data_IF_512900931212
#
_entry.id   IF_512900931212
#
_cell.length_a   1.000
_cell.length_b   1.000
_cell.length_c   1.000
_cell.angle_alpha   90.00
_cell.angle_beta   90.00
_cell.angle_gamma   90.00
#
_symmetry.space_group_name_H-M   'P 1'
#
loop_
_entity.id
_entity.type
_entity.pdbx_description
1 polymer ?
#
# COMPACT_ATOMS: atom_id res chain seq x y z
N UNK A 1 -2.81 36.17 2.90
CA UNK A 1 -1.25 36.35 3.40
C UNK A 1 -0.58 34.36 3.35
N UNK A 2 0.14 34.43 2.19
CA UNK A 2 0.82 32.91 1.96
C UNK A 2 1.67 32.90 2.98
N UNK A 3 1.64 31.87 3.81
CA UNK A 3 2.77 31.96 4.76
C UNK A 3 4.15 31.37 4.58
N UNK A 4 5.15 32.22 4.87
CA UNK A 4 6.51 32.31 5.17
C UNK A 4 6.87 30.95 4.26
N UNK A 5 7.98 30.67 3.54
CA UNK A 5 8.61 29.78 2.72
C UNK A 5 9.52 28.87 3.83
N UNK A 6 8.67 27.87 3.59
CA UNK A 6 9.36 26.53 4.42
C UNK A 6 10.13 25.60 3.24
N UNK A 7 11.02 26.25 3.69
CA UNK A 7 12.46 25.37 2.43
C UNK A 7 12.30 23.92 2.03
N UNK A 8 12.13 23.77 0.85
CA UNK A 8 11.77 22.25 0.30
C UNK A 8 13.06 21.22 1.34
N UNK A 9 12.06 20.60 2.14
CA UNK A 9 13.22 19.74 2.67
C UNK A 9 13.71 18.58 1.98
N UNK A 10 14.97 18.05 2.27
CA UNK A 10 15.94 17.20 1.60
C UNK A 10 15.24 15.40 2.06
N UNK A 11 14.39 15.46 0.79
CA UNK A 11 13.97 14.24 1.61
C UNK A 11 14.58 12.80 1.22
N UNK A 12 16.22 13.14 0.58
CA UNK A 12 17.49 11.85 0.31
C UNK A 12 18.47 11.79 1.05
N UNK A 13 18.25 12.52 2.27
CA UNK A 13 19.11 12.52 3.32
C UNK A 13 18.28 12.45 4.45
N UNK A 14 16.96 12.27 4.58
CA UNK A 14 15.81 11.91 5.56
C UNK A 14 15.87 10.71 6.00
N UNK A 15 16.95 10.16 7.40
CA UNK A 15 16.82 8.86 7.77
C UNK A 15 15.69 8.40 8.18
N UNK A 16 14.91 7.56 7.84
CA UNK A 16 13.68 6.99 8.82
C UNK A 16 14.07 5.88 9.18
N UNK A 17 14.12 5.77 10.66
CA UNK A 17 14.23 4.59 11.74
C UNK A 17 13.54 4.14 11.67
N UNK A 18 13.76 2.16 11.59
CA UNK A 18 12.90 1.17 11.99
C UNK A 18 12.07 0.91 13.22
N UNK A 19 12.54 1.98 13.91
CA UNK A 19 12.12 1.57 15.18
C UNK A 19 10.42 1.76 15.23
N UNK A 20 9.80 1.32 16.19
CA UNK A 20 8.35 1.13 16.56
C UNK A 20 8.01 0.10 15.88
N UNK A 21 6.88 -0.82 15.99
CA UNK A 21 6.22 -1.93 15.45
C UNK A 21 4.61 -1.93 15.25
N UNK A 22 4.33 -3.08 14.26
CA UNK A 22 3.12 -3.55 14.41
C UNK A 22 3.11 -5.35 15.00
N UNK A 23 2.38 -4.84 16.10
CA UNK A 23 2.55 -6.65 17.18
C UNK A 23 0.87 -7.32 16.80
N UNK A 24 0.91 -8.54 16.28
CA UNK A 24 -0.25 -9.13 16.72
C UNK A 24 -0.39 -9.65 18.34
N UNK A 25 -1.70 -9.33 18.74
CA UNK A 25 -2.01 -9.33 20.22
C UNK A 25 -2.80 -10.64 20.66
N UNK A 26 -3.04 -11.34 19.51
CA UNK A 26 -3.70 -13.00 19.33
C UNK A 26 -5.58 -12.75 20.22
N UNK A 27 -5.98 -11.10 20.12
CA UNK A 27 -7.52 -10.52 20.54
C UNK A 27 -7.87 -10.52 19.42
N UNK A 28 -9.08 -11.23 19.31
CA UNK A 28 -10.21 -11.18 17.98
C UNK A 28 -10.67 -9.86 17.68
N UNK A 29 -10.60 -8.98 18.56
CA UNK A 29 -11.39 -7.70 18.82
C UNK A 29 -10.23 -6.55 18.50
N UNK A 30 -9.13 -6.73 18.73
CA UNK A 30 -7.91 -6.27 18.39
C UNK A 30 -6.66 -6.99 18.36
N UNK A 31 -6.90 -7.24 16.88
CA UNK A 31 -5.58 -8.36 16.51
C UNK A 31 -4.12 -8.31 16.29
N UNK A 32 -4.54 -6.58 16.03
CA UNK A 32 -2.97 -5.87 15.67
C UNK A 32 -2.83 -4.69 16.46
N UNK A 33 -1.64 -4.40 17.28
CA UNK A 33 -1.51 -3.19 17.67
C UNK A 33 0.04 -2.48 16.95
N UNK A 34 -0.13 -1.21 16.86
CA UNK A 34 0.94 -0.35 16.71
C UNK A 34 1.46 -0.17 18.01
N UNK A 35 2.77 0.03 17.97
CA UNK A 35 3.84 0.69 19.11
C UNK A 35 4.66 1.54 18.44
N UNK A 36 5.10 2.55 19.43
CA UNK A 36 6.13 2.86 18.91
C UNK A 36 7.87 2.89 19.50
N UNK A 37 8.37 3.68 19.30
CA UNK A 37 10.08 3.43 19.51
C UNK A 37 10.51 2.95 21.11
N UNK A 38 9.45 3.68 22.36
CA UNK A 38 9.12 3.03 23.42
C UNK A 38 8.59 1.57 23.55
N UNK A 39 7.98 1.20 23.09
CA UNK A 39 6.96 -0.15 23.06
C UNK A 39 5.40 0.58 23.47
N UNK A 40 5.48 1.86 23.62
CA UNK A 40 4.05 2.28 23.88
C UNK A 40 2.98 2.29 22.87
N UNK A 41 1.50 2.06 23.01
CA UNK A 41 0.19 2.28 22.42
C UNK A 41 0.36 3.50 21.54
N UNK A 42 0.29 3.36 20.01
CA UNK A 42 0.31 4.50 19.33
C UNK A 42 -1.92 4.94 19.34
N UNK A 43 -1.92 5.74 20.57
CA UNK A 43 -3.55 5.55 20.76
C UNK A 43 -4.02 5.95 19.54
N UNK A 44 -4.21 7.01 18.66
CA UNK A 44 -4.71 7.17 17.67
C UNK A 44 -4.85 6.42 17.10
N UNK A 45 -3.93 5.40 16.31
CA UNK A 45 -4.03 3.94 15.53
C UNK A 45 -4.81 3.08 16.60
N UNK A 46 -5.10 2.85 17.40
CA UNK A 46 -5.89 1.59 18.42
C UNK A 46 -7.29 2.13 17.76
N UNK A 47 -7.19 3.66 18.30
CA UNK A 47 -8.93 3.63 18.06
C UNK A 47 -9.51 3.71 16.55
N UNK A 48 -8.67 4.23 15.54
CA UNK A 48 -8.88 3.27 14.02
C UNK A 48 -9.18 1.90 13.85
N UNK A 49 -8.25 1.09 14.74
CA UNK A 49 -8.49 -0.34 14.37
C UNK A 49 -10.20 -1.25 14.92
N UNK A 50 -10.12 -0.37 16.52
CA UNK A 50 -11.44 -0.25 17.08
C UNK A 50 -12.53 -0.19 15.83
N UNK A 51 -12.55 0.91 15.46
CA UNK A 51 -13.19 0.91 13.91
C UNK A 51 -13.40 0.11 13.05
N UNK A 52 -11.93 0.32 12.23
CA UNK A 52 -12.23 -1.14 11.28
C UNK A 52 -12.62 -2.71 12.08
N UNK A 53 -12.74 -2.66 13.39
CA UNK A 53 -13.11 -4.20 14.18
C UNK A 53 -14.56 -4.25 13.72
N UNK A 54 -14.96 -2.86 14.26
CA UNK A 54 -16.74 -2.45 13.93
C UNK A 54 -17.25 -2.59 12.94
N UNK A 55 -16.62 -2.03 11.80
CA UNK A 55 -16.81 -2.20 10.82
C UNK A 55 -16.98 -3.69 9.49
N UNK A 56 -16.32 -4.54 10.55
CA UNK A 56 -16.50 -6.02 10.41
C UNK A 56 -15.18 -5.99 8.96
N UNK A 57 -14.14 -5.36 9.62
CA UNK A 57 -12.47 -5.28 8.58
C UNK A 57 -11.89 -6.44 9.12
N UNK A 58 -11.99 -7.31 8.52
CA UNK A 58 -10.69 -8.66 8.39
C UNK A 58 -9.53 -8.58 9.18
N UNK A 59 -9.00 -8.89 9.81
CA UNK A 59 -7.65 -9.35 10.92
C UNK A 59 -6.36 -8.53 9.32
N UNK A 60 -6.57 -9.35 8.74
CA UNK A 60 -5.84 -9.04 6.94
C UNK A 60 -5.65 -7.61 6.60
N UNK A 61 -6.80 -7.01 6.88
CA UNK A 61 -6.84 -5.68 6.33
C UNK A 61 -6.51 -4.62 7.51
N UNK A 62 -6.74 -5.28 8.36
CA UNK A 62 -5.85 -3.88 9.51
C UNK A 62 -4.47 -4.01 10.15
N UNK A 63 -3.86 -5.59 9.22
CA UNK A 63 -2.59 -6.08 9.12
C UNK A 63 -1.73 -4.84 8.46
N UNK A 64 -2.51 -5.06 6.97
CA UNK A 64 -2.07 -4.32 5.91
C UNK A 64 -2.36 -2.79 6.25
N UNK A 65 -3.35 -2.10 6.45
CA UNK A 65 -3.67 -0.49 7.48
C UNK A 65 -2.05 -0.19 8.40
N UNK A 66 -2.02 -1.21 9.49
CA UNK A 66 -1.34 -1.09 10.22
C UNK A 66 0.07 -0.57 9.24
N UNK A 67 0.43 -1.50 8.58
CA UNK A 67 1.82 -1.46 8.05
C UNK A 67 1.79 -0.32 7.59
N UNK A 68 1.11 0.63 6.72
CA UNK A 68 0.56 2.03 6.21
C UNK A 68 1.20 2.58 6.97
N UNK A 69 0.11 2.43 7.99
CA UNK A 69 0.71 3.59 9.73
C UNK A 69 1.96 3.47 9.66
N UNK A 70 2.31 2.61 10.37
CA UNK A 70 3.37 2.45 10.85
C UNK A 70 4.68 2.79 10.26
N UNK A 71 4.78 3.07 8.73
CA UNK A 71 5.64 4.04 7.62
C UNK A 71 5.47 5.32 7.77
N UNK A 72 4.12 5.78 8.09
CA UNK A 72 3.86 7.21 8.39
C UNK A 72 4.36 8.03 9.62
N UNK A 73 4.02 7.03 10.76
CA UNK A 73 4.47 7.45 11.83
C UNK A 73 5.64 7.29 12.26
N UNK A 74 6.56 6.17 11.29
CA UNK A 74 8.32 6.56 11.38
C UNK A 74 8.43 7.63 10.75
N UNK A 75 7.86 7.72 9.53
CA UNK A 75 8.20 9.48 8.73
C UNK A 75 8.07 10.66 9.74
N UNK A 76 6.89 10.82 10.57
CA UNK A 76 6.46 11.89 11.34
C UNK A 76 7.04 11.71 12.36
N UNK A 77 8.02 10.37 13.10
CA UNK A 77 8.79 10.71 14.16
C UNK A 77 9.97 11.00 13.97
N UNK A 78 10.56 10.65 12.26
CA UNK A 78 12.03 11.62 11.91
C UNK A 78 11.82 12.93 11.74
N UNK A 79 10.53 13.43 11.26
CA UNK A 79 10.37 14.73 11.10
C UNK A 79 9.99 15.40 12.51
N UNK A 80 10.26 14.81 13.49
CA UNK A 80 9.55 15.73 15.13
C UNK A 80 8.02 16.10 15.16
N UNK A 81 7.08 15.44 13.85
CA UNK A 81 5.85 16.20 13.89
C UNK A 81 5.00 15.26 14.04
N UNK A 82 3.80 15.42 15.51
CA UNK A 82 2.89 15.30 16.15
C UNK A 82 1.85 15.08 14.79
N UNK A 83 1.14 13.86 15.24
CA UNK A 83 0.27 13.16 14.03
C UNK A 83 -1.04 14.20 13.51
N UNK A 84 -1.26 14.78 14.60
CA UNK A 84 -2.67 15.46 14.48
C UNK A 84 -2.10 17.36 14.27
N UNK A 85 -0.97 17.14 14.06
CA UNK A 85 -0.34 18.57 13.23
C UNK A 85 0.28 18.30 12.15
N UNK A 86 0.27 17.14 11.67
CA UNK A 86 0.70 16.95 10.16
C UNK A 86 -0.19 17.79 9.09
N UNK A 87 0.25 18.59 8.17
CA UNK A 87 -0.51 19.39 7.23
C UNK A 87 -0.14 18.40 5.76
N UNK A 88 -0.17 19.24 4.69
CA UNK A 88 -0.39 18.49 3.47
C UNK A 88 0.93 18.87 3.18
N UNK A 89 1.99 19.18 3.51
CA UNK A 89 3.37 19.31 3.52
C UNK A 89 4.03 18.31 3.97
N UNK A 90 3.57 17.65 4.92
CA UNK A 90 4.33 16.30 5.18
C UNK A 90 3.86 15.51 4.25
N UNK A 91 2.03 14.79 4.51
CA UNK A 91 1.59 14.37 3.29
C UNK A 91 2.34 14.00 1.94
N UNK A 92 2.85 15.38 1.09
CA UNK A 92 3.11 15.42 0.27
C UNK A 92 4.88 14.95 0.00
N UNK A 93 5.31 15.05 1.39
CA UNK A 93 6.62 15.55 1.59
C UNK A 93 7.21 13.58 1.73
N UNK A 94 5.83 13.13 2.42
CA UNK A 94 5.66 11.67 2.45
C UNK A 94 5.54 10.35 1.10
N UNK A 95 4.47 10.82 0.28
CA UNK A 95 4.59 10.28 -0.90
C UNK A 95 5.58 10.57 -1.87
N UNK A 96 6.71 11.69 -1.48
CA UNK A 96 8.09 11.71 -2.45
C UNK A 96 8.85 10.69 -2.07
N UNK A 97 8.43 10.87 -0.36
CA UNK A 97 9.81 9.50 0.07
C UNK A 97 9.52 8.70 0.08
N UNK A 98 8.05 7.95 -0.16
CA UNK A 98 7.55 6.72 -0.40
C UNK A 98 8.85 6.58 -2.09
N UNK A 99 8.41 7.60 -2.94
CA UNK A 99 9.04 6.74 -4.01
C UNK A 99 10.46 6.35 -4.24
N UNK A 100 11.60 7.34 -3.30
CA UNK A 100 12.97 7.12 -3.62
C UNK A 100 13.81 6.34 -2.30
N UNK A 101 12.62 6.17 -1.62
CA UNK A 101 13.18 5.23 -0.45
C UNK A 101 13.46 3.74 -0.84
N UNK A 102 14.23 3.26 0.09
CA UNK A 102 14.27 1.62 0.14
C UNK A 102 13.54 0.95 0.65
N UNK A 103 12.98 -0.17 0.56
CA UNK A 103 12.27 -1.12 1.00
C UNK A 103 13.00 -1.82 2.39
N UNK A 104 12.80 -2.00 3.32
CA UNK A 104 13.04 -2.93 4.54
C UNK A 104 13.73 -4.19 3.82
N UNK A 105 15.03 -4.38 3.85
CA UNK A 105 15.51 -5.96 3.61
C UNK A 105 14.63 -6.89 4.73
N UNK A 106 14.10 -7.78 4.25
CA UNK A 106 13.40 -8.45 5.20
C UNK A 106 13.97 -10.42 4.99
N UNK A 107 14.97 -10.66 5.86
CA UNK A 107 15.65 -12.10 5.90
C UNK A 107 14.52 -13.26 5.44
N UNK A 108 15.04 -13.79 4.12
CA UNK A 108 13.77 -15.13 4.08
C UNK A 108 14.16 -15.84 4.81
N UNK A 109 12.81 -16.57 5.08
CA UNK A 109 12.88 -17.29 5.93
C UNK A 109 13.94 -18.99 5.94
N UNK A 110 13.90 -19.03 4.89
CA UNK A 110 14.54 -20.26 4.14
C UNK A 110 15.73 -20.24 4.08
N UNK A 111 16.21 -18.83 4.68
CA UNK A 111 17.89 -18.62 4.59
C UNK A 111 18.11 -17.80 5.79
N UNK A 112 18.53 -18.71 7.03
CA UNK A 112 19.01 -18.42 8.01
C UNK A 112 20.56 -17.84 8.23
N UNK A 113 20.60 -17.19 8.17
CA UNK A 113 22.58 -16.98 8.27
C UNK A 113 23.23 -16.69 7.11
N UNK A 114 22.27 -16.12 6.05
CA UNK A 114 23.34 -15.39 5.08
C UNK A 114 23.65 -14.08 5.43
N UNK A 115 24.41 -13.61 5.27
CA UNK A 115 25.52 -12.09 4.77
C UNK A 115 24.19 -11.10 4.15
N UNK A 116 23.48 -10.17 4.93
CA UNK A 116 22.61 -9.24 4.72
C UNK A 116 23.32 -8.35 3.68
N UNK A 117 24.22 -8.08 4.08
CA UNK A 117 25.31 -6.65 3.16
C UNK A 117 25.43 -7.54 1.52
N UNK A 118 25.81 -9.15 1.55
CA UNK A 118 26.55 -9.14 0.28
C UNK A 118 25.18 -8.92 -0.91
N UNK A 119 23.50 -9.60 -0.36
CA UNK A 119 22.69 -9.88 -1.69
C UNK A 119 22.51 -7.72 -2.42
N UNK A 120 22.54 -6.84 -1.55
CA UNK A 120 22.45 -5.80 -1.59
C UNK A 120 22.76 -4.98 -2.69
N UNK A 121 23.99 -5.62 -2.64
CA UNK A 121 25.16 -4.96 -3.91
C UNK A 121 25.08 -5.49 -5.02
N UNK A 122 24.57 -6.56 -5.83
CA UNK A 122 24.52 -6.81 -7.13
C UNK A 122 23.43 -6.64 -8.38
N UNK A 123 22.49 -6.20 -8.12
CA UNK A 123 21.58 -6.01 -9.17
C UNK A 123 21.16 -5.42 -9.62
N UNK A 124 22.16 -4.52 -10.64
CA UNK A 124 21.54 -3.24 -10.82
C UNK A 124 21.30 -4.49 -12.46
N UNK A 125 20.17 -4.42 -12.58
CA UNK A 125 19.44 -4.42 -13.91
C UNK A 125 17.75 -5.21 -13.49
N UNK A 126 17.18 -5.49 -14.76
CA UNK A 126 15.69 -5.59 -14.15
C UNK A 126 16.20 -7.56 -14.26
N UNK A 127 15.91 -7.90 -13.30
CA UNK A 127 16.42 -9.78 -13.26
C UNK A 127 14.91 -9.96 -13.37
N UNK A 128 14.85 -10.91 -14.40
CA UNK A 128 13.43 -11.72 -14.17
C UNK A 128 13.90 -12.91 -13.88
N UNK A 129 12.96 -13.41 -12.78
CA UNK A 129 12.65 -14.54 -12.15
C UNK A 129 12.97 -15.97 -13.32
N UNK A 130 14.25 -16.56 -13.15
CA UNK A 130 13.88 -17.83 -14.36
C UNK A 130 12.78 -18.29 -14.33
N UNK A 131 12.33 -18.59 -12.98
CA UNK A 131 11.32 -19.86 -12.80
C UNK A 131 10.14 -19.22 -12.92
N UNK A 132 9.55 -18.47 -12.54
CA UNK A 132 8.46 -17.74 -12.36
C UNK A 132 8.10 -16.69 -13.59
N UNK A 133 9.09 -16.25 -14.83
CA UNK A 133 9.39 -14.74 -15.54
C UNK A 133 8.96 -13.47 -15.72
N UNK A 134 8.42 -13.35 -13.46
CA UNK A 134 8.28 -12.10 -12.92
C UNK A 134 9.82 -11.62 -12.71
N UNK A 135 9.29 -10.20 -13.19
CA UNK A 135 10.54 -9.23 -13.10
C UNK A 135 10.49 -9.07 -11.31
N UNK A 136 12.16 -9.25 -10.72
CA UNK A 136 12.40 -9.35 -9.80
C UNK A 136 11.69 -7.78 -9.30
N UNK A 137 11.08 -7.79 -8.11
CA UNK A 137 10.72 -6.65 -7.32
C UNK A 137 11.81 -6.06 -7.29
N UNK A 138 12.01 -4.49 -7.35
CA UNK A 138 12.96 -4.02 -7.04
C UNK A 138 13.04 -3.23 -5.67
N UNK A 139 13.75 -2.52 -5.64
CA UNK A 139 14.03 -2.19 -3.58
C UNK A 139 13.07 -1.67 -3.26
N UNK A 140 12.83 -0.42 -4.31
CA UNK A 140 11.32 1.17 -4.16
C UNK A 140 10.21 0.27 -3.49
N UNK A 141 9.42 1.20 -3.58
CA UNK A 141 7.69 1.04 -3.19
C UNK A 141 7.32 0.74 -4.40
N UNK A 142 6.30 -0.23 -4.92
CA UNK A 142 5.33 -0.27 -6.27
C UNK A 142 4.61 1.33 -6.16
N UNK A 143 4.15 1.66 -7.51
CA UNK A 143 3.07 2.59 -7.53
C UNK A 143 1.66 2.64 -6.72
N UNK A 144 1.58 0.67 -7.27
CA UNK A 144 0.39 0.57 -6.16
C UNK A 144 -0.01 0.40 -4.96
N UNK A 145 1.55 0.58 -4.17
CA UNK A 145 1.79 0.55 -3.13
C UNK A 145 1.63 1.92 -2.40
N UNK A 146 2.21 3.05 -2.96
CA UNK A 146 2.64 3.96 -3.03
C UNK A 146 1.03 4.55 -2.73
N UNK A 147 -0.09 4.01 -3.75
CA UNK A 147 -1.65 4.72 -3.92
C UNK A 147 -2.18 4.46 -2.75
N UNK A 148 -2.53 2.73 -2.26
CA UNK A 148 -2.61 1.69 -1.11
C UNK A 148 -2.35 2.98 0.30
N UNK A 149 -1.56 3.06 0.24
CA UNK A 149 -0.76 4.00 1.48
C UNK A 149 -1.29 4.91 1.64
N UNK A 150 -1.53 6.22 0.67
CA UNK A 150 -2.07 6.84 0.59
C UNK A 150 -4.39 7.10 0.65
N UNK A 151 -4.76 5.91 0.22
CA UNK A 151 -5.79 5.67 0.60
C UNK A 151 -5.97 5.75 2.15
N UNK A 152 -4.97 4.53 2.81
CA UNK A 152 -5.58 4.18 3.76
C UNK A 152 -5.38 5.58 4.70
N UNK A 153 -3.99 5.93 4.59
CA UNK A 153 -3.80 7.44 5.36
C UNK A 153 -4.84 8.40 5.33
N UNK A 154 -5.39 8.11 4.27
CA UNK A 154 -6.61 8.98 4.25
C UNK A 154 -7.53 8.72 5.02
N UNK A 155 -8.43 7.33 4.75
CA UNK A 155 -9.23 7.07 5.69
C UNK A 155 -9.13 7.20 7.04
N UNK A 156 -7.40 7.08 7.75
CA UNK A 156 -7.33 7.08 8.61
C UNK A 156 -7.41 8.74 9.24
N UNK A 157 -7.29 9.35 8.87
CA UNK A 157 -7.23 11.12 8.58
C UNK A 157 -8.75 11.53 8.64
N UNK A 158 -9.98 10.97 7.95
CA UNK A 158 -10.74 11.31 7.55
C UNK A 158 -11.76 10.76 8.81
N UNK A 159 -11.70 9.20 10.01
CA UNK A 159 -12.27 8.98 11.02
C UNK A 159 -11.80 10.32 12.63
N UNK A 160 -10.62 10.41 12.06
CA UNK A 160 -10.19 11.18 12.95
C UNK A 160 -10.47 13.02 13.19
N UNK A 161 -10.74 12.99 11.61
CA UNK A 161 -11.70 14.67 11.44
C UNK A 161 -13.34 14.43 11.78
N UNK A 162 -13.75 13.08 11.59
CA UNK A 162 -15.24 13.29 12.21
C UNK A 162 -15.58 12.12 13.85
N UNK A 163 -14.76 12.14 13.90
CA UNK A 163 -14.53 11.86 15.70
C UNK A 163 -13.85 13.49 16.58
N UNK A 164 -13.65 14.57 15.60
CA UNK A 164 -12.93 15.80 16.09
C UNK A 164 -11.90 15.67 17.04
N UNK A 165 -10.62 14.50 17.00
CA UNK A 165 -9.82 13.99 17.57
C UNK A 165 -8.13 14.30 16.72
N UNK A 166 -8.39 14.77 15.57
CA UNK A 166 -7.08 14.78 14.53
C UNK A 166 -6.86 16.00 14.21
N UNK A 167 -6.22 16.61 12.84
CA UNK A 167 -6.47 18.04 12.40
C UNK A 167 -7.96 18.43 11.51
N UNK A 168 -7.63 19.83 11.53
CA UNK A 168 -8.74 20.54 11.28
C UNK A 168 -8.88 20.10 9.51
N UNK A 169 -7.89 19.63 8.88
CA UNK A 169 -8.04 19.05 7.47
C UNK A 169 -7.23 18.14 7.40
N UNK A 170 -7.66 17.47 6.65
CA UNK A 170 -7.35 15.67 5.85
C UNK A 170 -5.92 15.93 4.90
N UNK A 171 -4.55 15.73 5.66
CA UNK A 171 -3.47 16.09 4.87
C UNK A 171 -3.17 15.68 4.02
N UNK A 172 -4.14 14.61 3.42
CA UNK A 172 -3.90 13.34 2.34
C UNK A 172 -5.23 14.13 1.40
N UNK A 173 -5.51 15.32 0.04
CA UNK A 173 -6.85 15.51 0.28
C UNK A 173 -7.05 14.75 -1.08
N UNK A 174 -8.48 14.71 -1.34
CA UNK A 174 -8.76 14.33 -3.00
C UNK A 174 -8.19 15.04 -4.28
N UNK A 175 -8.17 14.73 -5.29
CA UNK A 175 -7.96 15.52 -6.62
C UNK A 175 -8.92 16.42 -6.34
N UNK A 176 -9.06 17.70 -7.34
CA UNK A 176 -10.04 18.70 -7.15
C UNK A 176 -10.74 17.94 -8.68
N UNK A 177 -12.08 17.76 -9.11
CA UNK A 177 -12.59 17.25 -10.16
C UNK A 177 -12.32 18.59 -11.08
N UNK A 178 -11.31 18.45 -11.63
CA UNK A 178 -11.83 18.89 -12.84
C UNK A 178 -13.09 19.01 -14.15
N UNK A 179 -13.84 19.68 -13.99
CA UNK A 179 -15.23 19.66 -14.26
C UNK A 179 -15.03 19.13 -15.79
N UNK A 180 -15.82 18.47 -16.51
CA UNK A 180 -16.13 17.96 -17.54
C UNK A 180 -15.66 18.30 -19.01
N UNK A 181 -14.41 18.71 -18.74
CA UNK A 181 -13.31 18.67 -20.15
C UNK A 181 -12.75 17.83 -21.04
N UNK A 182 -12.55 16.35 -19.95
CA UNK A 182 -11.84 15.36 -20.44
C UNK A 182 -12.77 14.38 -20.90
N UNK A 183 -12.41 14.05 -21.96
CA UNK A 183 -13.22 12.55 -22.90
C UNK A 183 -13.40 11.17 -21.86
N UNK A 184 -13.37 11.48 -20.64
CA UNK A 184 -13.65 10.10 -19.60
C UNK A 184 -14.82 9.36 -19.33
N UNK A 185 -15.74 10.21 -20.14
CA UNK A 185 -17.21 10.55 -19.72
C UNK A 185 -18.23 9.98 -21.13
N UNK A 186 -17.06 10.13 -22.18
CA UNK A 186 -17.72 9.70 -23.76
C UNK A 186 -18.69 8.77 -23.96
N UNK A 187 -19.00 8.16 -22.80
CA UNK A 187 -19.72 6.57 -22.52
C UNK A 187 -20.75 6.65 -21.74
N UNK A 188 -20.74 7.54 -20.80
CA UNK A 188 -21.82 8.33 -19.65
C UNK A 188 -23.23 7.81 -20.09
N UNK A 189 -23.59 6.78 -19.49
CA UNK A 189 -25.84 7.20 -19.83
C UNK A 189 -26.24 8.29 -19.24
N UNK A 190 -26.86 9.04 -20.14
CA UNK A 190 -27.28 10.34 -19.62
C UNK A 190 -28.34 10.43 -18.58
N UNK A 191 -28.75 8.99 -18.33
CA UNK A 191 -29.86 8.66 -17.49
C UNK A 191 -29.66 8.48 -15.84
N UNK A 192 -27.98 8.39 -15.66
CA UNK A 192 -27.29 7.50 -14.34
C UNK A 192 -26.61 9.51 -14.12
N UNK A 193 -26.67 9.68 -12.61
CA UNK A 193 -25.86 10.05 -12.10
C UNK A 193 -24.39 10.29 -12.13
N UNK A 194 -23.93 11.74 -12.36
CA UNK A 194 -22.18 11.28 -13.35
C UNK A 194 -21.68 11.29 -11.60
N UNK A 195 -21.23 10.22 -11.11
CA UNK A 195 -20.65 10.28 -9.96
C UNK A 195 -18.84 10.22 -10.28
N UNK A 196 -18.36 11.19 -10.56
CA UNK A 196 -16.74 11.54 -10.72
C UNK A 196 -16.18 10.67 -9.69
N UNK A 197 -15.30 9.44 -9.92
CA UNK A 197 -14.26 8.99 -9.13
C UNK A 197 -13.34 9.90 -8.44
N UNK A 198 -13.15 10.69 -7.41
CA UNK A 198 -12.38 11.11 -6.79
C UNK A 198 -10.68 10.44 -6.65
N UNK A 199 -9.44 10.22 -6.99
CA UNK A 199 -8.70 9.41 -6.69
C UNK A 199 -7.83 10.58 -5.65
N UNK A 200 -6.80 10.42 -5.06
CA UNK A 200 -6.12 11.06 -4.11
C UNK A 200 -5.13 11.83 -4.76
N UNK A 201 -5.00 13.33 -4.64
CA UNK A 201 -3.94 14.17 -5.02
C UNK A 201 -2.31 13.81 -5.58
N UNK A 202 -2.13 12.75 -4.41
CA UNK A 202 -0.36 12.45 -4.39
C UNK A 202 -0.50 11.05 -4.94
N UNK A 203 -1.65 10.74 -5.74
CA UNK A 203 -1.96 8.93 -6.01
C UNK A 203 -1.01 9.38 -7.43
N UNK A 204 0.39 8.38 -7.67
CA UNK A 204 1.29 8.05 -8.42
C UNK A 204 0.05 7.16 -9.78
N UNK A 205 0.56 7.66 -10.97
CA UNK A 205 -0.09 7.37 -12.14
C UNK A 205 0.35 5.69 -12.71
N UNK A 206 -0.48 4.92 -12.07
CA UNK A 206 -0.01 3.51 -12.77
C UNK A 206 -0.60 3.36 -13.96
N UNK A 207 0.80 3.03 -14.99
CA UNK A 207 1.01 2.39 -16.53
C UNK A 207 -0.02 1.21 -16.10
N UNK A 208 -1.65 1.00 -17.18
CA UNK A 208 -2.21 0.39 -17.03
C UNK A 208 -1.36 -1.05 -17.88
N UNK A 209 -1.04 -1.68 -17.21
CA UNK A 209 -0.20 -3.17 -18.07
C UNK A 209 -1.55 -4.08 -18.84
N UNK A 210 -1.37 -4.21 -19.82
CA UNK A 210 -2.18 -5.48 -20.12
C UNK A 210 -2.09 -6.52 -19.35
N UNK A 211 -3.04 -7.57 -19.23
CA UNK A 211 -3.43 -8.41 -18.27
C UNK A 211 -2.01 -9.69 -19.05
N UNK A 212 -1.26 -10.14 -17.94
CA UNK A 212 -0.83 -11.44 -18.39
C UNK A 212 -1.70 -12.56 -18.44
N UNK A 213 -1.85 -13.07 -19.59
CA UNK A 213 -2.72 -14.31 -20.19
C UNK A 213 -0.94 -15.44 -20.75
N UNK A 214 -1.34 -16.24 -20.33
CA UNK A 214 -0.86 -17.70 -20.79
C UNK A 214 -1.29 -18.00 -22.15
N UNK A 215 -0.93 -18.07 -23.39
CA UNK A 215 -0.67 -18.17 -24.34
C UNK A 215 -1.35 -19.72 -24.72
N UNK A 216 -2.36 -19.71 -25.49
CA UNK A 216 -3.14 -20.82 -25.10
C UNK A 216 -1.64 -21.96 -25.54
N UNK A 217 -1.03 -22.05 -26.48
CA UNK A 217 -0.25 -23.29 -26.65
C UNK A 217 0.35 -23.73 -25.34
N UNK A 218 0.74 -22.62 -24.71
CA UNK A 218 1.54 -23.56 -23.29
C UNK A 218 1.00 -23.46 -22.09
N UNK A 219 -0.81 -23.79 -22.22
CA UNK A 219 -1.44 -23.68 -21.44
C UNK A 219 -1.63 -25.69 -21.61
N UNK A 220 -1.95 -25.68 -23.39
CA UNK A 220 -2.07 -26.75 -23.53
C UNK A 220 -0.49 -27.53 -23.61
N UNK A 221 -0.05 -27.46 -23.47
CA UNK A 221 1.48 -27.89 -23.18
C UNK A 221 1.75 -28.24 -21.75
N UNK A 222 0.96 -27.63 -20.73
CA UNK A 222 1.47 -27.70 -19.77
C UNK A 222 0.01 -28.60 -19.24
N UNK A 223 -1.18 -28.14 -19.38
CA UNK A 223 -2.56 -29.86 -19.32
C UNK A 223 -2.69 -30.98 -19.75
N UNK A 224 -1.35 -30.89 -21.35
CA UNK A 224 -1.19 -31.84 -21.33
C UNK A 224 0.02 -33.15 -20.43
N UNK A 225 1.01 -32.30 -19.60
CA UNK A 225 1.47 -32.84 -18.71
C UNK A 225 1.42 -33.47 -17.11
N UNK A 226 -0.37 -33.06 -17.69
CA UNK A 226 -0.79 -33.07 -15.86
C UNK A 226 -1.33 -34.57 -16.29
N UNK A 227 -0.17 -35.26 -14.93
CA UNK A 227 -0.62 -36.72 -15.27
C UNK A 227 -2.17 -36.79 -14.28
N UNK A 228 -2.94 -36.77 -13.59
CA UNK A 228 -3.60 -37.17 -12.64
C UNK A 228 -5.45 -36.07 -13.77
N UNK A 229 -6.42 -36.96 -13.60
CA UNK A 229 -7.49 -36.55 -14.02
C UNK A 229 -8.38 -35.60 -13.20
N UNK A 230 -7.70 -35.76 -12.17
CA UNK A 230 -8.04 -34.74 -11.09
C UNK A 230 -7.65 -33.22 -11.25
N UNK A 231 -6.79 -33.14 -11.04
CA UNK A 231 -5.43 -32.08 -11.74
C UNK A 231 -5.96 -31.74 -12.65
N UNK A 232 -6.56 -32.31 -14.05
CA UNK A 232 -6.86 -31.96 -14.81
C UNK A 232 -8.24 -30.67 -14.90
N UNK A 233 -9.46 -31.83 -14.34
CA UNK A 233 -10.26 -31.06 -13.79
C UNK A 233 -10.24 -29.70 -13.09
N UNK A 234 -9.55 -29.97 -11.65
CA UNK A 234 -9.01 -28.74 -10.93
C UNK A 234 -8.52 -27.85 -12.07
N UNK A 235 -7.72 -27.74 -13.05
CA UNK A 235 -7.15 -26.48 -13.80
C UNK A 235 -8.33 -26.05 -14.07
N UNK A 236 -9.30 -26.69 -15.56
CA UNK A 236 -10.13 -26.93 -16.57
C UNK A 236 -11.08 -25.74 -15.22
N UNK A 237 -11.52 -26.17 -14.15
CA UNK A 237 -12.36 -25.64 -13.13
C UNK A 237 -11.94 -23.95 -13.59
N UNK A 238 -10.86 -23.79 -12.66
CA UNK A 238 -10.32 -22.52 -12.21
C UNK A 238 -10.08 -21.73 -13.44
N UNK A 239 -9.65 -22.22 -14.88
CA UNK A 239 -9.46 -21.43 -15.57
C UNK A 239 -10.94 -21.01 -16.84
N UNK A 240 -12.23 -21.79 -16.55
CA UNK A 240 -13.42 -22.08 -16.91
C UNK A 240 -13.94 -20.95 -16.42
N UNK A 241 -13.64 -20.78 -14.79
CA UNK A 241 -14.89 -20.09 -13.90
C UNK A 241 -13.65 -19.03 -13.14
N UNK A 242 -12.83 -19.03 -13.48
CA UNK A 242 -11.83 -18.00 -12.66
C UNK A 242 -11.97 -17.54 -11.06
N UNK A 243 -12.27 -18.67 -10.27
CA UNK A 243 -12.36 -19.14 -9.09
C UNK A 243 -11.32 -18.89 -8.63
N UNK A 244 -10.98 -18.27 -7.09
CA UNK A 244 -9.56 -18.02 -6.59
C UNK A 244 -9.99 -19.72 -5.70
N UNK A 245 -8.63 -20.35 -5.63
CA UNK A 245 -8.08 -21.20 -4.59
C UNK A 245 -8.96 -21.38 -3.07
N UNK A 246 -9.13 -20.26 -2.65
CA UNK A 246 -9.94 -19.82 -1.07
C UNK A 246 -11.45 -20.33 -1.30
N UNK A 247 -12.07 -20.14 -2.84
CA UNK A 247 -13.44 -20.30 -2.81
C UNK A 247 -14.08 -21.22 -3.50
#
# INVERSE_FOLDING_TARGET
MIGDGEQPRDLAVLVVSGRGGLEATGDLFQPYRLVDAGGAVVAPVAAYFAELTACGRPATTQRSYGMDLLRWFRFLWALGVAWDQATRVEARDFCRWLQIADKPVRPHWRRPGGDVGAVARSRTGPSVNAVTGKAVRGSRYAAATVAHCETVLRGFYDFHLEAGTGPMVNPFPLARYRGAGGRVDAHHNPMEPLVGHRSGRYRPKVVDRAPRCIPDERFDELFAQLGSHRDRALVAFWVSTGARASE
#
